data_IF_455468866770
#
_entry.id   IF_455468866770
#
_cell.length_a   1.000
_cell.length_b   1.000
_cell.length_c   1.000
_cell.angle_alpha   90.00
_cell.angle_beta   90.00
_cell.angle_gamma   90.00
#
_symmetry.space_group_name_H-M   'P 1'
#
loop_
_entity.id
_entity.type
_entity.pdbx_description
1 polymer ?
#
# COMPACT_ATOMS: atom_id res chain seq x y z
N UNK A 1 11.71 -24.38 -2.96
CA UNK A 1 10.31 -24.09 -3.39
C UNK A 1 9.44 -23.18 -2.47
N UNK A 2 9.11 -22.13 -2.80
CA UNK A 2 8.21 -21.33 -2.47
C UNK A 2 6.85 -22.05 -1.41
N UNK A 3 6.59 -22.32 -0.53
CA UNK A 3 5.41 -22.30 0.15
C UNK A 3 4.40 -21.73 -0.10
N UNK A 4 3.55 -21.95 -0.95
CA UNK A 4 2.43 -21.40 -1.29
C UNK A 4 1.35 -20.90 -0.22
N UNK A 5 1.08 -20.10 0.66
CA UNK A 5 0.46 -19.68 1.34
C UNK A 5 -0.75 -19.53 0.91
N UNK A 6 -1.74 -20.30 1.20
CA UNK A 6 -3.52 -20.81 1.19
C UNK A 6 -4.01 -19.44 1.06
N UNK A 7 -4.94 -18.78 0.48
CA UNK A 7 -5.54 -17.71 0.01
C UNK A 7 -6.32 -17.34 1.32
N UNK A 8 -6.92 -18.32 1.89
CA UNK A 8 -7.93 -18.16 3.04
C UNK A 8 -7.22 -18.12 4.19
N UNK A 9 -5.98 -18.12 4.60
CA UNK A 9 -5.06 -18.01 5.19
C UNK A 9 -4.56 -16.62 5.41
N UNK A 10 -4.46 -16.03 4.11
CA UNK A 10 -4.04 -14.51 3.73
C UNK A 10 -4.93 -13.46 4.42
N UNK A 11 -6.29 -13.96 3.75
CA UNK A 11 -7.87 -13.31 4.04
C UNK A 11 -7.77 -13.39 5.73
N UNK A 12 -7.69 -14.48 6.58
CA UNK A 12 -8.21 -14.73 7.96
C UNK A 12 -6.71 -13.43 8.74
N UNK A 13 -5.22 -13.21 8.37
CA UNK A 13 -4.69 -12.56 8.94
C UNK A 13 -4.64 -11.13 8.45
N UNK A 14 -5.39 -11.04 7.06
CA UNK A 14 -5.75 -9.83 6.73
C UNK A 14 -7.11 -8.91 7.65
N UNK A 15 -8.04 -10.16 7.53
CA UNK A 15 -8.98 -9.57 8.52
C UNK A 15 -8.48 -9.48 9.89
N UNK A 16 -7.68 -10.20 10.84
CA UNK A 16 -7.06 -9.74 11.96
C UNK A 16 -6.76 -8.89 12.00
N UNK A 17 -5.14 -8.42 11.28
CA UNK A 17 -4.90 -7.11 11.14
C UNK A 17 -5.34 -5.90 10.51
N UNK A 18 -6.70 -5.85 10.27
CA UNK A 18 -7.59 -4.35 10.13
C UNK A 18 -8.31 -4.24 11.25
N UNK A 19 -8.43 -5.13 12.31
CA UNK A 19 -8.86 -4.85 13.68
C UNK A 19 -7.43 -4.51 14.93
N UNK A 20 -6.62 -3.95 14.13
CA UNK A 20 -5.66 -3.42 14.58
C UNK A 20 -5.65 -2.17 14.96
N UNK A 21 -5.97 -1.47 16.42
CA UNK A 21 -6.00 -0.35 17.13
C UNK A 21 -5.33 0.82 16.24
N UNK A 22 -3.82 0.40 16.46
CA UNK A 22 -2.68 1.65 15.17
C UNK A 22 -3.11 1.99 14.32
N UNK A 23 -3.99 1.35 13.19
CA UNK A 23 -4.86 1.97 12.03
C UNK A 23 -6.29 2.49 12.53
N UNK A 24 -6.23 3.25 13.56
CA UNK A 24 -7.04 4.30 13.75
C UNK A 24 -6.27 5.28 13.95
N UNK A 25 -4.78 5.27 14.79
CA UNK A 25 -4.08 6.38 14.83
C UNK A 25 -3.17 6.75 13.93
N UNK A 26 -3.62 8.23 13.36
CA UNK A 26 -2.50 9.12 11.79
C UNK A 26 -1.27 9.11 11.79
N UNK A 27 -1.05 9.25 13.67
CA UNK A 27 0.39 9.25 13.88
C UNK A 27 1.20 7.72 13.37
N UNK A 28 0.24 6.68 13.87
CA UNK A 28 0.98 5.09 13.87
C UNK A 28 0.92 5.26 12.05
N UNK A 29 -0.32 5.56 11.97
CA UNK A 29 -0.04 5.18 10.01
C UNK A 29 1.06 5.72 9.35
N UNK A 30 1.51 7.14 9.48
CA UNK A 30 2.43 7.91 9.38
C UNK A 30 4.00 7.61 9.51
N UNK A 31 4.04 6.81 10.78
CA UNK A 31 5.04 6.31 11.30
C UNK A 31 5.49 5.09 10.27
N UNK A 32 4.50 4.37 10.26
CA UNK A 32 4.64 2.83 9.38
C UNK A 32 4.86 3.52 8.02
N UNK A 33 4.52 4.00 7.38
CA UNK A 33 5.00 4.48 6.25
C UNK A 33 5.99 5.07 6.03
N UNK A 34 6.44 5.89 6.89
CA UNK A 34 7.76 6.49 6.94
C UNK A 34 8.54 5.19 6.85
N UNK A 35 8.29 4.36 7.72
CA UNK A 35 9.24 2.75 8.35
C UNK A 35 9.64 2.47 6.51
N UNK A 36 8.41 1.96 5.86
CA UNK A 36 8.06 1.54 4.67
C UNK A 36 8.97 2.45 3.41
N UNK A 37 8.95 3.30 3.69
CA UNK A 37 9.98 4.57 2.84
C UNK A 37 11.57 4.25 2.76
N UNK A 38 11.72 4.24 4.03
CA UNK A 38 13.07 3.78 4.65
C UNK A 38 13.55 2.47 3.78
N UNK A 39 12.40 1.50 4.89
CA UNK A 39 12.89 -0.27 4.26
C UNK A 39 13.17 0.02 2.35
N UNK A 40 12.25 0.64 1.75
CA UNK A 40 12.43 0.62 0.42
C UNK A 40 14.44 0.71 0.20
N UNK A 41 14.21 1.83 0.47
CA UNK A 41 15.90 2.90 0.15
C UNK A 41 16.92 2.08 0.78
N UNK A 42 16.67 1.28 1.91
CA UNK A 42 17.78 0.54 2.92
C UNK A 42 17.87 -1.18 2.13
N UNK A 43 16.84 -1.42 1.49
CA UNK A 43 16.79 -2.77 1.06
C UNK A 43 16.55 -2.76 -0.75
N UNK A 44 17.17 -1.69 -1.06
CA UNK A 44 17.42 -1.37 -3.13
C UNK A 44 18.56 -2.40 -3.34
N UNK A 45 19.39 -2.46 -2.91
CA UNK A 45 20.47 -3.53 -3.55
C UNK A 45 19.78 -4.95 -3.82
N UNK A 46 19.11 -5.05 -2.80
CA UNK A 46 18.74 -6.47 -2.80
C UNK A 46 17.22 -6.46 -3.58
N UNK A 47 16.67 -5.51 -3.77
CA UNK A 47 16.08 -5.32 -4.52
C UNK A 47 16.14 -5.40 -6.17
N UNK A 48 16.93 -4.71 -6.24
CA UNK A 48 17.49 -4.63 -7.92
C UNK A 48 18.20 -6.10 -8.21
N UNK A 49 18.92 -6.22 -7.30
CA UNK A 49 19.63 -7.88 -7.59
C UNK A 49 18.70 -9.09 -7.83
N UNK A 50 17.25 -8.89 -7.07
CA UNK A 50 16.40 -9.88 -7.42
C UNK A 50 15.56 -9.54 -8.85
N UNK A 51 15.22 -8.36 -8.93
CA UNK A 51 14.38 -7.87 -10.34
C UNK A 51 15.62 -8.04 -11.45
N UNK A 52 16.83 -7.84 -11.66
CA UNK A 52 17.33 -8.12 -12.49
C UNK A 52 17.43 -10.17 -12.85
N UNK A 53 17.09 -10.55 -11.73
CA UNK A 53 16.96 -11.72 -11.88
C UNK A 53 15.74 -12.38 -13.08
N UNK A 54 14.48 -11.56 -12.25
CA UNK A 54 13.10 -11.28 -12.71
C UNK A 54 13.27 -11.04 -14.30
N UNK A 55 13.93 -9.67 -14.42
CA UNK A 55 13.71 -9.07 -15.98
C UNK A 55 14.47 -10.45 -17.11
N UNK A 56 15.64 -10.97 -16.51
CA UNK A 56 16.40 -12.08 -17.22
C UNK A 56 15.33 -13.57 -17.43
N UNK A 57 14.69 -13.89 -16.34
CA UNK A 57 13.63 -15.12 -16.47
C UNK A 57 12.46 -14.44 -17.52
N UNK A 58 11.99 -13.61 -17.73
CA UNK A 58 11.17 -12.94 -18.39
C UNK A 58 11.56 -12.59 -19.76
N UNK A 59 13.20 -12.80 -19.91
CA UNK A 59 13.72 -12.33 -21.87
C UNK A 59 12.45 -13.41 -22.59
N UNK A 60 12.35 -13.32 -23.73
CA UNK A 60 11.57 -14.14 -24.78
C UNK A 60 10.24 -14.61 -24.37
N UNK A 61 9.64 -14.29 -22.93
CA UNK A 61 8.27 -14.32 -22.68
C UNK A 61 7.26 -13.62 -22.93
N UNK A 62 8.00 -12.64 -22.62
CA UNK A 62 6.82 -10.99 -22.34
C UNK A 62 7.79 -10.22 -23.28
N UNK A 63 6.33 -8.95 -24.00
CA UNK A 63 6.69 -8.14 -24.65
C UNK A 63 7.75 -7.50 -24.11
N UNK A 64 8.63 -6.32 -24.84
CA UNK A 64 9.47 -4.95 -24.45
C UNK A 64 8.95 -4.44 -23.86
N UNK A 65 7.68 -4.26 -23.47
CA UNK A 65 6.83 -3.05 -22.97
C UNK A 65 6.54 -3.66 -21.95
N UNK A 66 6.28 -5.06 -21.34
CA UNK A 66 5.75 -5.41 -20.34
C UNK A 66 7.57 -5.55 -19.58
N UNK A 67 8.34 -6.04 -20.38
CA UNK A 67 10.14 -5.85 -19.88
C UNK A 67 10.24 -4.77 -18.99
N UNK A 68 9.46 -3.22 -19.55
CA UNK A 68 10.11 -2.23 -18.85
C UNK A 68 9.07 -1.74 -18.29
N UNK A 69 7.71 -2.28 -17.82
CA UNK A 69 7.25 -2.30 -16.63
C UNK A 69 7.72 -2.89 -15.44
N UNK A 70 8.44 -4.38 -15.76
CA UNK A 70 8.95 -5.11 -14.71
C UNK A 70 10.08 -4.39 -13.88
N UNK A 71 11.26 -3.95 -14.71
CA UNK A 71 12.21 -3.07 -14.83
C UNK A 71 12.19 -2.07 -13.56
N UNK A 72 13.23 -2.16 -12.39
CA UNK A 72 13.25 -1.81 -12.02
C UNK A 72 14.55 -0.70 -11.66
N UNK A 73 14.92 0.47 -11.36
CA UNK A 73 16.13 1.36 -11.21
C UNK A 73 16.24 2.04 -9.79
N UNK A 74 17.58 2.91 -9.66
CA UNK A 74 17.51 3.35 -8.38
C UNK A 74 16.47 4.44 -8.29
N UNK A 75 16.36 5.67 -9.38
CA UNK A 75 15.39 6.13 -9.51
C UNK A 75 14.37 5.41 -9.61
N UNK A 76 13.74 4.61 -10.17
CA UNK A 76 12.07 3.77 -9.46
C UNK A 76 12.03 3.73 -8.49
N UNK A 77 13.07 3.45 -7.69
CA UNK A 77 12.42 2.63 -5.74
C UNK A 77 13.02 4.31 -5.25
N UNK A 78 13.20 5.24 -5.75
CA UNK A 78 13.49 6.42 -4.88
C UNK A 78 12.10 7.03 -5.08
N UNK A 79 11.49 6.91 -6.65
CA UNK A 79 10.30 7.14 -6.89
C UNK A 79 8.99 6.66 -6.24
N UNK A 80 9.46 5.23 -5.54
CA UNK A 80 8.36 4.35 -4.85
C UNK A 80 8.57 4.85 -3.32
N UNK A 81 9.47 5.16 -2.92
CA UNK A 81 9.58 5.99 -1.66
C UNK A 81 9.13 6.76 -1.68
N UNK A 82 9.26 8.20 -2.16
CA UNK A 82 8.97 9.32 -2.43
C UNK A 82 7.14 9.30 -2.32
N UNK A 83 6.60 8.31 -3.45
CA UNK A 83 4.85 8.01 -3.31
C UNK A 83 4.99 7.72 -2.15
N UNK A 84 5.58 6.59 -1.35
CA UNK A 84 4.75 6.39 -0.05
C UNK A 84 4.63 7.86 1.21
N UNK A 85 5.81 8.80 1.36
CA UNK A 85 6.02 9.85 2.00
C UNK A 85 4.95 10.91 1.40
N UNK A 86 4.91 11.11 0.41
CA UNK A 86 3.45 12.01 -0.30
C UNK A 86 1.84 11.53 0.32
N UNK A 87 1.73 10.03 -0.10
CA UNK A 87 0.82 9.46 0.74
C UNK A 87 0.71 9.81 2.25
N UNK A 88 1.89 9.46 3.13
CA UNK A 88 1.73 9.81 4.92
C UNK A 88 2.19 11.43 4.95
N UNK A 89 1.95 12.22 4.29
CA UNK A 89 1.74 13.59 3.82
C UNK A 89 -0.36 14.33 4.01
N UNK A 90 -0.43 13.54 3.06
CA UNK A 90 -2.09 13.28 2.59
C UNK A 90 -2.94 13.51 3.87
N UNK A 91 -4.05 14.68 4.08
CA UNK A 91 -4.64 14.21 5.60
C UNK A 91 -5.30 13.03 5.55
N UNK A 92 -5.44 12.28 6.80
CA UNK A 92 -6.26 10.89 7.01
C UNK A 92 -7.29 11.08 6.58
N UNK A 93 -7.88 9.82 5.11
CA UNK A 93 -9.48 9.81 5.43
C UNK A 93 -10.17 9.37 6.37
N UNK A 94 -9.86 8.66 7.31
CA UNK A 94 -10.69 7.88 8.41
C UNK A 94 -11.37 8.78 9.41
N UNK A 95 -12.58 9.04 9.89
CA UNK A 95 -13.30 9.76 10.63
C UNK A 95 -13.31 11.63 10.31
N UNK A 96 -13.40 11.52 9.22
CA UNK A 96 -13.72 12.93 8.85
C UNK A 96 -14.76 13.17 8.97
N UNK A 97 -15.76 14.64 9.20
CA UNK A 97 -16.85 14.76 9.17
C UNK A 97 -17.06 15.32 7.34
N UNK A 98 -17.82 14.90 6.76
CA UNK A 98 -18.38 14.96 5.89
C UNK A 98 -19.84 15.70 5.42
N UNK A 99 -20.43 15.65 6.39
CA UNK A 99 -21.94 16.59 6.41
C UNK A 99 -21.88 16.15 8.08
N UNK A 100 -22.54 18.23 8.39
CA UNK A 100 -23.36 18.09 9.71
C UNK A 100 -24.48 19.11 9.50
N UNK A 101 -25.40 18.85 10.24
CA UNK A 101 -27.22 19.72 10.31
C UNK A 101 -27.35 19.00 11.69
N UNK A 102 -28.27 20.17 12.23
CA UNK A 102 -29.06 20.11 13.16
C UNK A 102 -30.31 19.90 13.13
N UNK A 103 -31.67 18.98 13.43
CA UNK A 103 -32.62 18.75 12.87
C UNK A 103 -33.38 20.03 13.86
N UNK A 104 -34.82 20.13 13.84
CA UNK A 104 -35.40 21.30 14.16
C UNK A 104 -35.81 20.25 15.77
N UNK A 105 -36.03 19.20 15.68
CA UNK A 105 -36.23 18.48 17.39
C UNK A 105 -34.74 18.83 18.08
N UNK A 106 -33.66 19.43 17.49
CA UNK A 106 -33.07 19.79 18.34
C UNK A 106 -32.00 18.13 17.86
N UNK A 107 -31.96 17.38 17.34
CA UNK A 107 -31.11 15.78 16.88
C UNK A 107 -30.02 16.26 15.94
N UNK A 108 -28.55 16.46 16.37
CA UNK A 108 -27.61 16.31 15.48
C UNK A 108 -27.22 15.11 14.94
N UNK A 109 -26.81 15.36 13.48
CA UNK A 109 -26.67 14.09 12.66
C UNK A 109 -25.31 14.77 12.09
N UNK A 110 -24.44 13.91 12.13
CA UNK A 110 -23.30 13.83 11.52
C UNK A 110 -22.76 12.24 10.74
N UNK A 111 -22.62 12.45 9.18
CA UNK A 111 -21.86 11.91 8.84
C UNK A 111 -20.70 11.95 8.31
N UNK A 112 -19.92 10.64 8.75
CA UNK A 112 -18.52 10.42 8.91
C UNK A 112 -17.78 9.30 8.25
N UNK A 113 -16.41 9.59 7.47
CA UNK A 113 -16.30 8.47 7.20
C UNK A 113 -15.66 7.05 7.48
N UNK A 114 -15.77 6.59 7.42
CA UNK A 114 -15.29 4.94 8.34
C UNK A 114 -13.90 4.27 6.87
N UNK A 115 -13.15 3.33 7.61
CA UNK A 115 -12.16 2.32 7.15
C UNK A 115 -12.86 1.66 6.05
N UNK A 116 -12.36 1.57 5.06
CA UNK A 116 -12.90 0.65 4.11
C UNK A 116 -12.97 -1.00 4.36
N UNK A 117 -12.28 -0.82 5.53
CA UNK A 117 -11.63 -2.45 5.42
C UNK A 117 -10.66 -3.58 4.99
N UNK A 118 -11.06 -4.69 4.30
CA UNK A 118 -9.56 -5.13 4.06
C UNK A 118 -10.20 -5.03 2.78
N UNK A 119 -9.08 -4.72 1.46
CA UNK A 119 -8.77 -4.52 0.07
C UNK A 119 -7.66 -5.58 -0.39
N UNK A 120 -8.71 -5.84 -1.31
CA UNK A 120 -7.58 -7.05 -2.26
C UNK A 120 -7.42 -6.44 -3.47
N UNK A 121 -6.18 -6.63 -3.83
CA UNK A 121 -5.85 -6.11 -4.84
C UNK A 121 -4.76 -7.04 -6.13
N UNK A 122 -5.39 -7.46 -7.01
CA UNK A 122 -4.68 -8.07 -8.08
C UNK A 122 -4.04 -7.14 -9.09
N UNK A 123 -3.05 -7.72 -9.26
CA UNK A 123 -1.99 -6.98 -10.32
C UNK A 123 -0.59 -7.88 -10.58
N UNK A 124 -0.07 -7.62 -11.74
CA UNK A 124 0.89 -8.57 -13.05
C UNK A 124 1.74 -7.37 -13.22
N UNK A 125 3.07 -7.82 -12.96
CA UNK A 125 4.33 -7.30 -14.04
C UNK A 125 4.64 -5.52 -13.32
N UNK A 126 3.93 -5.84 -12.24
CA UNK A 126 4.01 -3.99 -11.99
C UNK A 126 4.91 -3.52 -10.23
N UNK A 127 6.14 -4.07 -10.31
CA UNK A 127 6.83 -4.00 -8.92
C UNK A 127 6.11 -3.00 -7.65
N UNK A 128 6.20 -1.46 -8.59
CA UNK A 128 5.65 -0.56 -7.94
C UNK A 128 4.26 -0.59 -7.04
N UNK A 129 3.34 -1.39 -7.67
CA UNK A 129 1.87 -1.48 -7.53
C UNK A 129 2.35 -2.21 -5.99
N UNK A 130 3.28 -3.00 -5.44
CA UNK A 130 3.21 -3.53 -3.91
C UNK A 130 3.08 -2.36 -3.17
N UNK A 131 4.23 -1.42 -3.03
CA UNK A 131 4.02 -0.37 -2.28
C UNK A 131 3.17 0.57 -2.32
N UNK A 132 2.92 0.95 -3.34
CA UNK A 132 1.94 1.82 -3.68
C UNK A 132 0.38 1.65 -3.18
N UNK A 133 -0.05 0.19 -3.21
CA UNK A 133 -1.22 -0.18 -2.73
C UNK A 133 -1.18 -0.32 -1.21
N UNK A 134 0.17 -0.98 -0.64
CA UNK A 134 0.30 -1.04 0.73
C UNK A 134 -0.14 0.15 1.26
N UNK A 135 0.44 1.10 0.62
CA UNK A 135 0.59 2.46 1.19
C UNK A 135 -0.56 3.46 1.27
N UNK A 136 -1.44 3.17 0.11
CA UNK A 136 -2.62 3.65 0.40
C UNK A 136 -4.11 2.87 1.16
N UNK A 137 -3.00 1.35 1.45
CA UNK A 137 -4.37 0.66 1.94
C UNK A 137 -3.79 1.20 3.48
N UNK A 138 -2.98 1.33 3.85
CA UNK A 138 -2.60 1.99 5.38
C UNK A 138 -3.05 2.96 5.78
N UNK A 139 -2.74 4.31 4.58
CA UNK A 139 -3.59 5.46 5.11
C UNK A 139 -5.53 5.80 5.20
#
# INVERSE_FOLDING_TARGET
MMEFTPTEVILQRAKAAAACPSLRDTAAKNRALAAMAQALRAEAPAILAENAADLEAARGKVSDVMLDRLALNEARLEGMAAGIEAVAALPDPVGRTLDEFVRPDGLRICKRSVPMGVIAIIYESRPNVTSDAAALAVK
#
